data_IF_599842992298
#
_entry.id   IF_599842992298
#
_cell.length_a   1.000
_cell.length_b   1.000
_cell.length_c   1.000
_cell.angle_alpha   90.00
_cell.angle_beta   90.00
_cell.angle_gamma   90.00
#
_symmetry.space_group_name_H-M   'P 1'
#
loop_
_entity.id
_entity.type
_entity.pdbx_description
1 polymer ?
#
# COMPACT_ATOMS: atom_id res chain seq x y z
N UNK A 1 6.81 19.49 -89.45
CA UNK A 1 5.83 19.10 -88.57
C UNK A 1 6.57 19.23 -87.09
N UNK A 2 5.66 20.15 -86.57
CA UNK A 2 5.93 20.30 -85.18
C UNK A 2 4.92 19.93 -83.85
N UNK A 3 5.68 19.10 -82.95
CA UNK A 3 4.89 18.28 -82.13
C UNK A 3 4.95 19.28 -80.98
N UNK A 4 3.45 19.79 -80.38
CA UNK A 4 3.37 20.52 -79.56
C UNK A 4 3.17 19.99 -78.44
N UNK A 5 4.25 19.73 -77.18
CA UNK A 5 3.88 18.99 -75.95
C UNK A 5 2.97 20.13 -75.01
N UNK A 6 1.75 19.61 -74.62
CA UNK A 6 1.14 20.49 -73.47
C UNK A 6 1.83 20.38 -72.09
N UNK A 7 2.06 21.98 -71.43
CA UNK A 7 2.80 21.62 -70.24
C UNK A 7 1.77 21.69 -68.82
N UNK A 8 0.63 21.11 -69.35
CA UNK A 8 -0.13 21.40 -67.87
C UNK A 8 -0.74 20.57 -67.12
N UNK A 9 -0.47 18.87 -68.18
CA UNK A 9 -0.49 17.64 -66.87
C UNK A 9 0.20 17.47 -65.96
N UNK A 10 1.64 18.04 -66.24
CA UNK A 10 2.73 17.86 -64.75
C UNK A 10 2.55 18.68 -63.73
N UNK A 11 2.32 19.61 -63.76
CA UNK A 11 1.76 20.41 -62.74
C UNK A 11 0.84 20.17 -61.58
N UNK A 12 -0.42 19.66 -62.30
CA UNK A 12 -1.51 19.66 -61.52
C UNK A 12 -0.90 18.14 -60.83
N UNK A 13 -0.06 17.01 -61.38
CA UNK A 13 0.39 16.37 -60.37
C UNK A 13 1.30 16.50 -59.47
N UNK A 14 2.16 17.31 -59.61
CA UNK A 14 3.00 18.19 -58.57
C UNK A 14 2.27 17.93 -57.42
N UNK A 15 1.04 18.99 -57.38
CA UNK A 15 0.27 19.84 -56.80
C UNK A 15 0.03 19.08 -55.89
N UNK A 16 -0.84 17.97 -56.39
CA UNK A 16 -1.63 16.91 -56.08
C UNK A 16 -0.78 15.66 -54.79
N UNK A 17 0.38 15.58 -55.08
CA UNK A 17 1.35 14.81 -54.38
C UNK A 17 2.31 15.67 -53.05
N UNK A 18 1.85 17.24 -53.02
CA UNK A 18 2.30 17.79 -51.81
C UNK A 18 1.03 18.20 -50.96
N UNK A 19 -0.17 18.12 -51.44
CA UNK A 19 -0.80 18.02 -50.36
C UNK A 19 -1.25 16.55 -50.08
N UNK A 20 -0.73 15.38 -50.79
CA UNK A 20 -0.85 14.09 -49.87
C UNK A 20 0.14 13.73 -48.79
N UNK A 21 1.05 14.59 -48.99
CA UNK A 21 2.48 14.33 -47.85
C UNK A 21 1.93 15.20 -46.48
N UNK A 22 1.41 16.71 -46.99
CA UNK A 22 0.80 17.51 -45.60
C UNK A 22 0.06 16.63 -44.81
N UNK A 23 -0.83 15.80 -45.61
CA UNK A 23 -1.94 15.05 -44.78
C UNK A 23 -1.36 14.38 -43.62
N UNK A 24 -0.52 13.36 -43.72
CA UNK A 24 0.32 12.28 -43.19
C UNK A 24 1.16 13.09 -41.84
N UNK A 25 1.22 14.28 -42.16
CA UNK A 25 2.33 15.26 -40.96
C UNK A 25 1.05 15.47 -39.78
N UNK A 26 -0.21 14.96 -39.89
CA UNK A 26 -0.71 15.55 -38.40
C UNK A 26 -0.60 14.20 -37.73
N UNK A 27 0.72 13.79 -37.57
CA UNK A 27 1.12 12.93 -36.14
C UNK A 27 0.13 13.17 -34.77
N UNK A 28 -0.76 12.00 -34.62
CA UNK A 28 -1.73 12.28 -33.65
C UNK A 28 -0.86 12.52 -32.65
N UNK A 29 -1.34 14.11 -31.87
CA UNK A 29 -0.41 14.76 -30.93
C UNK A 29 -1.57 13.50 -30.05
N UNK A 30 -0.61 12.72 -29.41
CA UNK A 30 -1.40 11.91 -28.65
C UNK A 30 -1.46 12.43 -26.98
N UNK A 31 -2.68 12.65 -26.48
CA UNK A 31 -2.82 13.38 -25.20
C UNK A 31 -2.05 13.32 -24.24
N UNK A 32 -1.54 14.18 -23.70
CA UNK A 32 -0.14 14.17 -22.84
C UNK A 32 -1.16 13.53 -21.26
N UNK A 33 -0.28 12.47 -20.89
CA UNK A 33 -1.15 11.48 -19.74
C UNK A 33 -0.49 12.78 -18.69
N UNK A 34 -1.73 12.33 -17.88
CA UNK A 34 -3.17 11.93 -17.95
C UNK A 34 -4.53 12.44 -18.54
N UNK A 35 -5.22 12.32 -19.31
CA UNK A 35 -6.26 12.63 -20.21
C UNK A 35 -7.63 12.56 -19.78
N UNK A 36 -7.96 11.87 -18.89
CA UNK A 36 -9.00 11.24 -18.26
C UNK A 36 -8.45 10.60 -16.79
N UNK A 37 -9.91 10.88 -15.93
CA UNK A 37 -9.53 10.01 -14.43
C UNK A 37 -9.27 8.62 -14.43
N UNK A 38 -8.10 8.56 -13.24
CA UNK A 38 -7.22 7.65 -13.24
C UNK A 38 -7.96 6.32 -11.95
N UNK A 39 -7.88 5.86 -12.53
CA UNK A 39 -8.40 4.59 -10.76
C UNK A 39 -7.00 4.04 -10.14
N UNK A 40 -7.21 4.36 -8.74
CA UNK A 40 -6.14 3.92 -7.92
C UNK A 40 -6.57 3.10 -7.02
N UNK A 41 -6.63 1.65 -7.18
CA UNK A 41 -6.78 0.70 -6.68
C UNK A 41 -5.99 0.14 -4.98
N UNK A 42 -7.43 0.03 -3.61
CA UNK A 42 -6.86 -0.22 -2.54
C UNK A 42 -7.58 -1.64 -2.15
N UNK A 43 -6.06 -2.77 -1.84
CA UNK A 43 -7.34 -4.07 -1.67
C UNK A 43 -7.66 -4.66 -0.37
N UNK A 44 -8.15 -2.82 0.47
CA UNK A 44 -8.47 -3.03 2.02
C UNK A 44 -9.54 -2.40 2.12
N UNK A 45 -10.45 -2.13 3.04
CA UNK A 45 -11.73 -1.14 3.01
C UNK A 45 -11.58 -0.26 3.30
N UNK A 46 -12.39 0.93 3.10
CA UNK A 46 -12.16 2.18 3.17
C UNK A 46 -12.31 2.54 4.87
N UNK A 47 -10.82 3.69 4.65
CA UNK A 47 -10.83 4.25 6.41
C UNK A 47 -10.12 3.62 7.27
N UNK A 48 -8.86 2.16 6.33
CA UNK A 48 -7.95 1.77 7.06
C UNK A 48 -6.67 2.85 6.38
N UNK A 49 -5.78 2.28 7.22
CA UNK A 49 -4.20 2.98 7.09
C UNK A 49 -4.03 3.02 5.40
N UNK A 50 -3.92 1.79 4.75
CA UNK A 50 -3.80 2.11 2.86
C UNK A 50 -4.81 2.76 2.24
N UNK A 51 -6.23 2.67 2.80
CA UNK A 51 -7.31 3.78 2.06
C UNK A 51 -6.61 5.10 2.26
N UNK A 52 -6.40 5.64 3.95
CA UNK A 52 -6.27 7.19 4.19
C UNK A 52 -5.04 7.48 3.64
N UNK A 53 -4.14 6.53 2.86
CA UNK A 53 -2.72 7.04 2.88
C UNK A 53 -3.25 7.82 1.40
N UNK A 54 -3.83 6.16 0.25
CA UNK A 54 -3.74 6.27 -0.64
C UNK A 54 -4.74 7.69 -1.22
N UNK A 55 -5.92 7.92 -0.12
CA UNK A 55 -6.69 9.54 -0.50
C UNK A 55 -5.25 10.28 -0.44
N UNK A 56 -4.92 10.26 0.15
CA UNK A 56 -4.08 11.68 0.43
C UNK A 56 -3.02 11.23 -0.83
N UNK A 57 -2.62 10.83 -1.24
CA UNK A 57 -1.53 10.59 -2.63
C UNK A 57 -2.17 11.02 -3.81
N UNK A 58 -3.75 10.34 -3.49
CA UNK A 58 -4.54 10.81 -4.59
C UNK A 58 -5.14 12.26 -4.95
N UNK A 59 -5.01 13.12 -3.90
CA UNK A 59 -5.40 13.69 -3.97
C UNK A 59 -4.05 14.65 -4.26
N UNK A 60 -2.94 14.88 -4.01
CA UNK A 60 -2.22 15.39 -4.72
C UNK A 60 -1.61 15.24 -6.21
N UNK A 61 -1.87 14.10 -6.23
CA UNK A 61 -1.37 13.68 -7.89
C UNK A 61 -2.84 14.41 -8.61
N UNK A 62 -4.04 14.58 -7.85
CA UNK A 62 -5.10 15.32 -8.92
C UNK A 62 -4.48 16.67 -9.08
N UNK A 63 -4.47 17.12 -7.81
CA UNK A 63 -3.98 18.50 -8.00
C UNK A 63 -2.54 19.02 -8.92
N UNK A 64 -1.62 17.83 -9.01
CA UNK A 64 -0.26 17.91 -9.72
C UNK A 64 -0.49 17.84 -11.00
N UNK A 65 -1.61 17.71 -11.73
CA UNK A 65 -1.53 16.46 -13.00
C UNK A 65 -3.26 17.14 -13.81
N UNK A 66 -4.07 17.24 -12.84
CA UNK A 66 -5.13 18.70 -13.69
C UNK A 66 -6.43 16.82 -14.00
N UNK A 67 -5.90 15.70 -13.75
CA UNK A 67 -7.59 14.73 -13.56
C UNK A 67 -7.46 13.74 -12.40
N UNK A 68 -8.64 13.72 -11.92
CA UNK A 68 -9.07 12.57 -10.77
C UNK A 68 -8.31 12.06 -10.60
N UNK A 69 -7.54 11.70 -9.64
CA UNK A 69 -7.24 10.10 -9.03
C UNK A 69 -7.98 9.58 -8.10
N UNK A 70 -9.01 8.51 -8.22
CA UNK A 70 -9.77 8.60 -7.72
C UNK A 70 -9.78 7.22 -7.05
N UNK A 71 -9.30 6.71 -5.63
CA UNK A 71 -9.41 5.48 -4.96
C UNK A 71 -10.81 5.09 -4.78
N UNK A 72 -10.41 3.42 -5.25
CA UNK A 72 -11.57 2.49 -5.26
C UNK A 72 -11.15 1.40 -4.60
N UNK A 73 -12.11 0.96 -3.22
CA UNK A 73 -11.71 -0.16 -2.27
C UNK A 73 -12.45 -1.61 -3.15
N UNK A 74 -11.27 -2.60 -3.10
CA UNK A 74 -11.41 -3.65 -3.74
C UNK A 74 -11.21 -4.93 -2.47
N UNK A 75 -11.29 -5.29 -1.35
CA UNK A 75 -10.79 -6.03 -0.27
C UNK A 75 -11.24 -7.17 -0.59
N UNK A 76 -10.34 -8.40 0.43
CA UNK A 76 -10.68 -9.67 0.11
C UNK A 76 -9.48 -10.33 -0.01
N UNK A 77 -9.34 -11.43 0.30
CA UNK A 77 -8.13 -12.59 0.21
C UNK A 77 -6.77 -11.85 0.53
N UNK A 78 -6.18 -10.85 1.61
CA UNK A 78 -5.43 -10.09 1.95
C UNK A 78 -4.93 -9.16 0.79
N UNK A 79 -5.84 -8.49 0.12
CA UNK A 79 -5.30 -8.10 -0.91
C UNK A 79 -4.91 -8.46 -2.62
N UNK A 80 -5.10 -10.01 -2.41
CA UNK A 80 -4.73 -10.71 -3.52
C UNK A 80 -5.65 -10.52 -4.71
N UNK A 81 -7.37 -10.10 -4.13
CA UNK A 81 -7.79 -10.05 -5.13
C UNK A 81 -8.34 -8.46 -5.89
N UNK A 82 -8.14 -7.66 -5.66
CA UNK A 82 -7.03 -5.96 -6.10
C UNK A 82 -6.00 -6.07 -6.94
N UNK A 83 -4.81 -6.84 -6.29
CA UNK A 83 -3.51 -6.85 -7.39
C UNK A 83 -3.77 -8.04 -7.98
N UNK A 84 -4.51 -9.27 -8.48
CA UNK A 84 -4.64 -9.84 -9.39
C UNK A 84 -5.66 -9.18 -10.44
N UNK A 85 -6.38 -8.11 -10.07
CA UNK A 85 -7.25 -7.13 -10.75
C UNK A 85 -6.68 -6.17 -11.62
N UNK A 86 -5.11 -5.43 -11.16
CA UNK A 86 -4.61 -4.71 -11.04
C UNK A 86 -3.74 -4.97 -12.31
N UNK A 87 -2.99 -6.61 -12.12
CA UNK A 87 -2.03 -7.00 -12.64
C UNK A 87 -2.64 -7.12 -14.55
N UNK A 88 -4.41 -7.68 -14.21
CA UNK A 88 -5.18 -8.01 -15.72
C UNK A 88 -5.40 -6.33 -16.34
N UNK A 89 -5.11 -5.65 -15.32
CA UNK A 89 -5.86 -4.30 -16.74
C UNK A 89 -4.53 -3.63 -17.82
N UNK A 90 -4.98 -3.00 -18.29
CA UNK A 90 -3.98 -2.48 -19.40
C UNK A 90 -2.66 -1.56 -18.77
N UNK A 91 -1.87 -1.66 -19.39
CA UNK A 91 -0.74 -1.38 -18.83
C UNK A 91 -0.43 0.22 -19.18
N UNK A 92 -1.59 0.89 -19.34
CA UNK A 92 -1.74 2.60 -19.69
C UNK A 92 -1.92 3.71 -18.51
N UNK A 93 -1.66 3.31 -17.29
CA UNK A 93 -1.39 4.75 -16.37
C UNK A 93 -2.83 4.57 -15.64
N UNK A 94 -3.66 4.18 -15.99
CA UNK A 94 -5.70 4.20 -16.21
C UNK A 94 -5.95 3.86 -14.73
N UNK A 95 -5.09 2.54 -13.95
CA UNK A 95 -5.62 1.58 -13.25
C UNK A 95 -4.42 1.17 -12.52
N UNK A 96 -4.07 1.76 -11.37
CA UNK A 96 -2.85 1.47 -10.53
C UNK A 96 -2.99 0.78 -9.39
N UNK A 97 -2.54 -0.08 -8.94
CA UNK A 97 -2.55 -0.34 -7.65
C UNK A 97 -1.84 0.31 -6.15
N UNK A 98 -2.35 0.81 -5.35
CA UNK A 98 -1.69 1.34 -4.22
C UNK A 98 -1.05 -0.10 -3.32
N UNK A 99 -0.17 -0.44 -3.41
CA UNK A 99 -0.02 -1.56 -2.73
C UNK A 99 0.55 -1.77 -1.39
N UNK A 100 0.61 -2.95 -0.49
CA UNK A 100 1.28 -2.24 0.38
C UNK A 100 2.27 -3.98 0.96
N UNK A 101 2.36 -3.89 2.02
CA UNK A 101 3.78 -4.70 2.27
C UNK A 101 2.93 -6.50 2.10
N UNK A 102 1.65 -6.45 2.66
CA UNK A 102 0.42 -7.73 2.64
C UNK A 102 0.92 -8.39 1.40
N UNK A 103 1.14 -7.85 -0.03
CA UNK A 103 1.28 -8.50 -1.77
C UNK A 103 2.47 -9.29 -1.29
N UNK A 104 3.51 -8.45 -0.91
CA UNK A 104 5.14 -9.22 -0.29
C UNK A 104 5.15 -10.39 0.48
N UNK A 105 4.24 -10.28 1.65
CA UNK A 105 4.47 -10.93 2.44
C UNK A 105 3.19 -12.75 1.56
N UNK A 106 2.42 -12.38 1.12
CA UNK A 106 1.16 -13.24 -0.12
C UNK A 106 2.11 -13.76 -0.96
N UNK A 107 3.22 -13.63 -1.43
CA UNK A 107 4.47 -14.61 -2.06
C UNK A 107 4.49 -15.96 -1.69
N UNK A 108 4.42 -15.78 0.15
CA UNK A 108 5.15 -17.04 0.60
C UNK A 108 4.18 -17.72 0.96
N UNK A 109 2.86 -16.81 1.76
CA UNK A 109 1.82 -17.24 2.58
C UNK A 109 0.92 -18.14 2.02
N UNK A 110 0.63 -17.73 0.73
CA UNK A 110 -0.87 -18.16 0.29
C UNK A 110 0.17 -19.33 -0.96
N UNK A 111 -0.35 -20.31 -1.40
CA UNK A 111 -0.03 -20.92 -2.41
C UNK A 111 0.08 -20.77 -3.24
N UNK A 112 -1.56 -20.22 -3.57
CA UNK A 112 -1.82 -20.12 -4.71
C UNK A 112 -2.04 -18.70 -5.25
N UNK A 113 -1.14 -17.77 -5.43
CA UNK A 113 -1.04 -16.81 -5.50
C UNK A 113 -0.76 -16.26 -7.40
N UNK A 114 -1.46 -16.09 -7.85
CA UNK A 114 -1.77 -15.72 -9.53
C UNK A 114 -0.51 -14.04 -9.89
N UNK A 115 0.04 -13.91 -9.45
CA UNK A 115 0.77 -12.70 -9.59
C UNK A 115 2.48 -13.21 -8.79
N UNK A 116 3.14 -11.90 -9.69
CA UNK A 116 4.52 -12.11 -9.14
C UNK A 116 4.76 -10.53 -9.18
N UNK A 117 4.77 -10.27 -7.73
CA UNK A 117 5.06 -9.20 -7.15
C UNK A 117 6.49 -8.32 -7.66
N UNK A 118 7.21 -9.51 -8.40
CA UNK A 118 8.44 -8.72 -8.79
C UNK A 118 8.57 -8.60 -10.16
N UNK A 119 7.62 -9.23 -10.63
CA UNK A 119 7.97 -9.41 -12.28
C UNK A 119 6.65 -8.74 -13.47
N UNK A 120 5.17 -8.40 -12.67
CA UNK A 120 3.83 -8.62 -13.44
C UNK A 120 3.55 -6.70 -12.52
N UNK A 121 4.40 -6.34 -12.52
CA UNK A 121 4.13 -4.77 -11.99
C UNK A 121 5.21 -3.76 -12.45
N UNK A 122 5.36 -2.57 -12.45
CA UNK A 122 6.33 -1.65 -12.43
C UNK A 122 5.70 -0.65 -11.62
N UNK A 123 6.89 -0.95 -10.51
CA UNK A 123 7.16 -0.12 -9.35
C UNK A 123 7.01 1.89 -10.13
N UNK A 124 6.40 2.42 -9.26
CA UNK A 124 6.29 4.06 -9.24
C UNK A 124 6.65 4.47 -8.62
N UNK A 125 6.72 4.61 -7.56
CA UNK A 125 7.03 5.52 -5.99
C UNK A 125 6.55 4.68 -4.52
N UNK A 126 7.48 4.54 -3.71
CA UNK A 126 7.14 4.25 -2.44
C UNK A 126 6.27 5.87 -2.13
N UNK A 127 5.80 5.33 -1.38
CA UNK A 127 5.34 6.42 -0.62
C UNK A 127 5.23 6.90 1.20
N UNK A 128 4.77 5.50 2.02
CA UNK A 128 5.02 6.19 3.15
C UNK A 128 5.26 4.67 3.82
N UNK A 129 6.21 4.76 5.14
CA UNK A 129 6.10 3.88 5.84
C UNK A 129 5.65 4.09 7.43
N UNK A 130 4.98 3.19 7.78
CA UNK A 130 4.29 3.32 9.20
C UNK A 130 4.78 2.08 10.37
N UNK A 131 4.95 2.91 11.62
CA UNK A 131 4.98 1.18 12.62
C UNK A 131 3.54 0.98 12.35
N UNK A 132 3.82 -0.23 13.16
CA UNK A 132 2.61 -0.85 14.03
C UNK A 132 2.47 -1.22 15.18
N UNK A 133 1.35 -0.67 15.78
CA UNK A 133 1.23 -0.82 17.56
C UNK A 133 0.16 -1.65 17.82
N UNK A 134 0.57 -2.41 19.13
CA UNK A 134 -0.13 -3.21 19.90
C UNK A 134 -1.08 -2.19 20.59
N UNK A 135 -2.33 -2.34 19.98
CA UNK A 135 -3.38 -1.65 20.97
C UNK A 135 -4.21 -2.57 21.74
N UNK A 136 -5.15 -2.93 22.78
CA UNK A 136 -5.87 -3.39 23.55
C UNK A 136 -7.66 -2.29 23.49
N UNK A 137 -8.68 -3.22 23.60
CA UNK A 137 -9.59 -2.89 24.54
C UNK A 137 -9.68 -2.46 25.91
N UNK A 138 -9.47 -1.16 26.29
CA UNK A 138 -9.87 -0.87 27.32
C UNK A 138 -10.41 -1.86 28.44
N UNK A 139 -11.11 -2.31 28.33
CA UNK A 139 -11.86 -3.62 29.25
C UNK A 139 -11.20 -4.67 29.62
N UNK A 140 -10.16 -5.14 28.73
CA UNK A 140 -8.92 -6.26 29.04
C UNK A 140 -8.21 -5.76 30.14
N UNK A 141 -8.03 -5.77 31.19
CA UNK A 141 -7.30 -5.21 32.68
C UNK A 141 -5.72 -5.63 32.42
N UNK A 142 -4.84 -4.86 31.33
CA UNK A 142 -3.64 -4.61 31.04
C UNK A 142 -3.16 -3.24 30.68
N UNK A 143 -2.06 -3.13 30.78
CA UNK A 143 -1.45 -1.56 30.98
C UNK A 143 0.21 -1.88 30.17
N UNK A 144 0.57 -3.20 30.39
CA UNK A 144 2.02 -3.07 29.23
C UNK A 144 1.80 -4.47 28.72
N UNK A 145 2.80 -4.88 27.95
CA UNK A 145 2.79 -6.11 27.08
C UNK A 145 3.20 -7.22 28.04
N UNK A 146 3.98 -7.05 29.07
CA UNK A 146 4.03 -8.15 29.66
C UNK A 146 3.40 -8.31 30.79
N UNK A 147 1.97 -7.82 31.19
CA UNK A 147 0.68 -7.89 31.48
C UNK A 147 -0.57 -8.45 30.12
N UNK A 148 -0.50 -8.09 29.13
CA UNK A 148 -1.25 -8.51 28.70
C UNK A 148 -0.59 -9.93 28.14
N UNK A 149 0.46 -10.34 28.33
CA UNK A 149 1.20 -11.75 27.85
C UNK A 149 0.87 -12.64 29.34
N UNK A 150 0.86 -12.38 30.47
CA UNK A 150 0.50 -12.47 31.87
C UNK A 150 -1.29 -13.15 31.70
N UNK A 151 -1.81 -12.30 31.10
CA UNK A 151 -3.46 -12.08 31.16
C UNK A 151 -3.87 -13.29 30.14
N UNK A 152 -3.35 -13.46 29.04
CA UNK A 152 -3.21 -14.57 27.82
C UNK A 152 -3.45 -15.71 28.72
N UNK A 153 -1.88 -15.84 29.51
CA UNK A 153 -1.45 -16.98 30.39
C UNK A 153 -1.98 -17.66 30.93
N UNK A 154 -3.25 -17.05 31.80
CA UNK A 154 -4.39 -17.19 32.64
C UNK A 154 -5.27 -17.65 31.90
N UNK A 155 -5.56 -17.06 30.87
CA UNK A 155 -6.58 -17.03 29.98
C UNK A 155 -6.50 -17.89 28.65
N UNK A 156 -6.09 -19.03 28.79
CA UNK A 156 -5.27 -19.73 27.64
C UNK A 156 -7.14 -19.60 26.65
N UNK A 157 -6.63 -19.42 25.27
CA UNK A 157 -7.65 -20.21 24.32
C UNK A 157 -8.95 -18.53 24.39
N UNK A 158 -9.02 -18.09 25.06
CA UNK A 158 -9.59 -17.07 25.20
C UNK A 158 -9.51 -15.48 25.23
N UNK A 159 -8.72 -15.61 24.34
CA UNK A 159 -8.31 -13.85 24.30
C UNK A 159 -8.30 -14.09 22.34
N UNK A 160 -8.41 -13.42 21.77
CA UNK A 160 -8.48 -13.19 20.28
C UNK A 160 -8.07 -11.84 19.66
N UNK A 161 -7.23 -11.99 18.69
CA UNK A 161 -5.91 -10.66 18.01
C UNK A 161 -6.82 -10.43 16.86
N UNK A 162 -7.28 -9.16 16.23
CA UNK A 162 -7.75 -8.82 14.70
C UNK A 162 -6.33 -8.78 13.95
N UNK A 163 -6.66 -8.74 13.09
CA UNK A 163 -5.79 -8.55 11.77
C UNK A 163 -6.73 -7.28 10.76
N UNK A 164 -6.04 -6.85 9.82
CA UNK A 164 -6.81 -6.58 8.75
C UNK A 164 -6.99 -7.55 7.44
N UNK A 165 -6.37 -8.11 7.90
CA UNK A 165 -6.30 -9.91 6.96
C UNK A 165 -5.40 -10.26 7.08
N UNK A 166 -5.72 -11.71 6.43
CA UNK A 166 -4.26 -12.92 6.54
C UNK A 166 -3.28 -12.26 5.68
N UNK A 167 -2.07 -12.44 5.58
CA UNK A 167 -0.97 -11.95 4.98
C UNK A 167 -0.74 -10.29 6.14
N UNK A 168 -1.41 -9.75 6.08
CA UNK A 168 -0.93 -8.66 6.34
C UNK A 168 0.00 -8.26 7.76
N UNK A 169 1.25 -6.91 7.41
CA UNK A 169 1.90 -7.04 8.90
C UNK A 169 1.25 -7.17 10.16
N UNK A 170 0.27 -7.00 10.17
CA UNK A 170 -1.06 -7.08 11.55
C UNK A 170 -0.77 -8.33 11.72
N UNK A 171 -1.37 -9.33 10.81
CA UNK A 171 -1.51 -11.09 11.13
C UNK A 171 0.12 -11.22 11.26
N UNK A 172 1.03 -11.36 10.92
CA UNK A 172 2.30 -11.57 10.90
C UNK A 172 3.11 -10.50 12.28
N UNK A 173 2.30 -9.83 12.76
CA UNK A 173 2.55 -9.02 14.17
C UNK A 173 2.32 -10.44 15.18
N UNK A 174 0.74 -10.30 15.04
CA UNK A 174 0.30 -11.32 16.20
C UNK A 174 0.94 -12.61 16.22
N UNK A 175 1.04 -12.91 15.40
CA UNK A 175 1.36 -14.09 15.13
C UNK A 175 3.06 -14.75 15.88
N UNK A 176 4.27 -13.41 15.57
CA UNK A 176 5.38 -13.96 15.82
C UNK A 176 5.39 -13.34 17.25
N UNK A 177 4.57 -12.54 18.14
CA UNK A 177 3.75 -11.85 19.36
C UNK A 177 3.67 -13.85 20.13
N UNK A 178 2.18 -14.21 19.67
CA UNK A 178 1.70 -15.51 19.64
C UNK A 178 3.23 -16.40 20.26
N UNK A 179 3.63 -16.71 19.30
CA UNK A 179 4.82 -17.42 19.21
C UNK A 179 6.12 -17.25 20.33
N UNK A 180 6.56 -16.05 20.23
CA UNK A 180 7.41 -15.80 20.86
C UNK A 180 7.18 -15.73 22.47
N UNK A 181 5.74 -14.93 22.88
CA UNK A 181 5.11 -15.10 24.24
C UNK A 181 4.89 -16.81 24.58
N UNK A 182 4.37 -17.64 23.83
CA UNK A 182 4.18 -18.72 24.40
C UNK A 182 2.89 -18.27 24.61
N UNK A 183 1.74 -17.89 23.91
CA UNK A 183 0.30 -17.40 24.49
C UNK A 183 -0.31 -18.45 23.69
N UNK A 184 -1.58 -18.87 23.98
CA UNK A 184 -2.49 -19.34 23.18
C UNK A 184 -3.79 -18.81 22.92
N UNK A 185 -3.96 -17.63 21.70
CA UNK A 185 -4.76 -16.52 21.32
C UNK A 185 -5.11 -17.24 19.84
N UNK A 186 -6.48 -16.64 19.54
CA UNK A 186 -7.08 -17.29 18.14
C UNK A 186 -7.05 -15.65 17.42
N UNK A 187 -6.69 -16.25 16.22
CA UNK A 187 -6.43 -15.29 15.01
C UNK A 187 -7.59 -14.50 14.54
N UNK A 188 -8.50 -13.53 14.24
CA UNK A 188 -9.55 -13.20 13.72
C UNK A 188 -9.39 -12.12 12.44
N UNK A 189 -9.40 -12.79 11.28
CA UNK A 189 -9.07 -11.72 9.92
C UNK A 189 -10.48 -11.21 9.82
N UNK A 190 -10.24 -9.51 9.13
CA UNK A 190 -11.16 -8.86 8.64
C UNK A 190 -10.65 -8.68 7.09
N UNK A 191 -11.44 -7.68 7.01
CA UNK A 191 -11.09 -7.34 5.66
C UNK A 191 -10.92 -5.41 5.28
N UNK A 192 -9.73 -5.80 6.77
CA UNK A 192 -9.32 -3.97 6.64
C UNK A 192 -9.66 -3.31 8.09
N UNK A 193 -8.34 -2.46 8.49
CA UNK A 193 -8.45 -2.18 10.05
C UNK A 193 -9.74 -1.61 10.35
N UNK A 194 -10.31 -0.63 9.75
CA UNK A 194 -12.13 -0.11 10.06
C UNK A 194 -12.87 -1.01 10.60
N UNK A 195 -13.21 -2.33 10.12
CA UNK A 195 -14.13 -3.37 10.83
C UNK A 195 -13.71 -3.81 12.03
N UNK A 196 -11.90 -3.98 12.03
CA UNK A 196 -11.45 -4.45 12.58
C UNK A 196 -11.49 -4.21 14.14
N UNK A 197 -11.09 -2.57 13.96
CA UNK A 197 -10.84 -1.55 15.42
C UNK A 197 -12.42 -1.26 15.72
N UNK A 198 -13.90 -1.64 14.63
CA UNK A 198 -14.60 -1.57 15.22
C UNK A 198 -15.07 -2.63 16.13
N UNK A 199 -14.87 -3.94 15.64
CA UNK A 199 -15.19 -4.96 16.82
C UNK A 199 -13.91 -5.31 17.68
N UNK A 200 -12.66 -4.50 17.81
CA UNK A 200 -11.60 -4.37 18.89
C UNK A 200 -12.38 -3.09 20.11
N UNK A 201 -13.36 -1.77 19.48
CA UNK A 201 -13.47 -1.02 20.54
C UNK A 201 -14.45 -1.72 21.30
N UNK A 202 -15.36 -2.68 20.49
CA UNK A 202 -16.68 -3.50 20.91
C UNK A 202 -16.60 -4.35 21.76
N UNK A 203 -15.43 -4.90 22.13
CA UNK A 203 -14.58 -6.18 22.49
C UNK A 203 -15.19 -7.64 22.40
N UNK A 204 -15.08 -7.35 21.17
CA UNK A 204 -15.47 -8.77 20.05
C UNK A 204 -14.09 -9.70 19.97
N UNK A 205 -12.98 -8.81 20.40
CA UNK A 205 -11.52 -9.37 19.81
C UNK A 205 -10.72 -8.34 21.17
N UNK A 206 -9.89 -8.72 21.62
CA UNK A 206 -9.26 -8.18 22.55
C UNK A 206 -7.91 -7.34 22.39
N UNK A 207 -7.26 -7.62 21.16
CA UNK A 207 -5.68 -6.90 20.95
C UNK A 207 -5.73 -6.95 19.70
N UNK A 208 -4.72 -5.80 19.12
CA UNK A 208 -4.40 -5.87 17.53
C UNK A 208 -3.22 -5.45 17.79
N UNK A 209 -2.21 -5.72 16.83
CA UNK A 209 -1.09 -5.37 16.26
C UNK A 209 -1.32 -4.34 14.67
N UNK A 210 -2.26 -3.05 15.07
CA UNK A 210 -2.88 -2.32 13.72
C UNK A 210 -1.80 -1.63 13.24
N UNK A 211 -1.63 -0.63 12.12
CA UNK A 211 -1.12 0.13 11.52
C UNK A 211 -1.29 1.57 12.52
N UNK A 212 0.05 2.35 12.72
CA UNK A 212 -0.51 3.37 13.51
C UNK A 212 -1.28 4.56 13.03
N UNK A 213 -1.28 4.77 11.90
CA UNK A 213 -2.39 5.69 10.98
C UNK A 213 -4.02 5.02 11.94
N UNK A 214 -4.43 4.05 11.33
CA UNK A 214 -5.67 3.69 11.91
C UNK A 214 -6.05 3.29 13.18
N UNK A 215 -5.08 2.85 14.40
CA UNK A 215 -5.16 2.40 15.52
C UNK A 215 -4.77 3.95 16.57
N UNK A 216 -3.91 4.81 15.98
CA UNK A 216 -3.52 5.54 16.86
C UNK A 216 -4.46 6.70 17.10
N UNK A 217 -5.30 7.55 16.04
CA UNK A 217 -6.73 8.30 16.68
C UNK A 217 -7.51 7.77 17.83
N UNK A 218 -7.63 6.26 17.67
CA UNK A 218 -8.45 6.03 18.79
C UNK A 218 -7.74 5.62 20.25
N UNK A 219 -6.57 5.04 19.78
CA UNK A 219 -5.87 5.44 21.29
C UNK A 219 -5.31 6.54 21.71
N UNK A 220 -5.23 7.71 21.25
CA UNK A 220 -5.47 9.40 21.66
C UNK A 220 -7.01 9.81 22.44
N UNK A 221 -8.16 9.31 21.59
CA UNK A 221 -9.47 9.50 22.52
C UNK A 221 -9.75 8.54 23.71
N UNK A 222 -8.96 7.84 23.87
CA UNK A 222 -9.72 6.47 25.45
C UNK A 222 -10.31 5.10 24.66
N UNK A 223 -10.57 5.13 23.50
CA UNK A 223 -11.11 4.29 22.97
C UNK A 223 -10.33 2.91 22.77
N UNK A 224 -9.13 2.67 22.69
CA UNK A 224 -8.18 1.85 22.39
C UNK A 224 -7.34 2.33 23.97
N UNK A 225 -6.71 1.34 24.33
CA UNK A 225 -5.26 1.78 24.93
C UNK A 225 -3.77 1.15 24.20
N UNK A 226 -3.09 2.10 23.76
CA UNK A 226 -1.94 1.32 23.16
C UNK A 226 -0.71 1.23 24.12
N UNK A 227 -0.22 0.05 23.74
CA UNK A 227 0.66 -0.65 25.09
C UNK A 227 2.10 -0.41 24.60
N UNK A 228 2.70 -0.61 22.81
CA UNK A 228 3.93 -0.48 22.43
C UNK A 228 3.70 -0.24 21.17
N UNK A 229 4.91 0.27 20.19
CA UNK A 229 5.19 0.25 18.77
C UNK A 229 6.31 -0.89 18.47
N UNK A 230 6.22 -1.33 17.35
CA UNK A 230 6.62 -2.82 16.93
C UNK A 230 8.01 -2.54 16.20
N UNK A 231 8.13 -1.22 16.02
CA UNK A 231 9.66 -0.93 15.14
C UNK A 231 10.58 -1.23 16.01
N UNK A 232 12.06 -0.87 15.80
CA UNK A 232 13.48 -1.18 16.72
C UNK A 232 13.74 0.44 17.56
N UNK A 233 12.63 1.18 16.98
CA UNK A 233 12.74 2.64 17.75
C UNK A 233 11.18 2.97 17.48
N UNK A 234 11.21 3.85 18.72
CA UNK A 234 10.10 4.58 19.43
C UNK A 234 9.50 5.52 18.23
N UNK A 235 8.11 5.75 18.61
CA UNK A 235 7.53 6.33 16.97
C UNK A 235 7.73 8.19 17.16
N UNK A 236 8.22 8.55 16.50
CA UNK A 236 8.12 10.42 16.95
C UNK A 236 6.90 11.02 17.29
N UNK A 237 5.41 10.44 16.95
CA UNK A 237 4.31 10.89 16.31
C UNK A 237 3.80 10.10 17.88
N UNK A 238 4.35 9.53 19.17
CA UNK A 238 4.04 8.62 20.61
C UNK A 238 5.37 8.30 21.26
N UNK A 239 5.87 9.26 21.55
CA UNK A 239 7.72 8.90 21.82
C UNK A 239 7.30 8.38 23.29
N UNK A 240 5.96 8.60 23.96
CA UNK A 240 5.88 7.97 25.22
C UNK A 240 5.93 6.05 25.16
N UNK A 241 5.47 5.89 24.06
CA UNK A 241 5.30 4.35 24.21
C UNK A 241 6.63 3.26 23.70
N UNK A 242 6.59 2.72 24.70
CA UNK A 242 7.82 1.75 24.38
C UNK A 242 7.95 0.91 22.87
N UNK A 243 8.96 0.29 22.37
CA UNK A 243 8.77 -0.83 21.44
C UNK A 243 8.81 -2.38 21.93
N UNK A 244 8.15 -2.88 21.18
CA UNK A 244 8.31 -4.24 21.67
C UNK A 244 9.75 -4.89 22.29
N UNK A 245 11.09 -4.72 21.90
CA UNK A 245 12.01 -4.75 22.06
C UNK A 245 12.62 -4.25 23.29
N UNK A 246 12.27 -2.97 24.11
CA UNK A 246 12.42 -2.54 25.36
C UNK A 246 10.79 -3.35 26.19
N UNK A 247 10.11 -3.66 25.41
CA UNK A 247 9.05 -4.73 26.30
C UNK A 247 9.62 -6.44 27.02
N UNK A 248 10.36 -6.90 26.37
CA UNK A 248 10.90 -7.98 26.62
C UNK A 248 11.22 -8.66 25.09
N UNK A 249 11.23 -8.34 23.87
CA UNK A 249 10.87 -9.17 22.56
C UNK A 249 12.12 -8.64 21.72
N UNK A 250 12.96 -8.89 22.25
CA UNK A 250 14.34 -9.05 21.35
C UNK A 250 14.15 -9.48 19.73
N UNK A 251 14.75 -8.22 18.77
CA UNK A 251 14.10 -8.82 17.55
C UNK A 251 13.02 -8.48 16.91
N UNK A 252 11.75 -8.03 17.56
CA UNK A 252 10.80 -7.79 17.56
C UNK A 252 10.94 -6.41 16.23
N UNK A 253 10.50 -6.20 15.17
CA UNK A 253 10.46 -5.06 14.57
C UNK A 253 9.81 -5.53 13.03
N UNK A 254 8.52 -5.29 13.29
CA UNK A 254 7.34 -5.03 12.34
C UNK A 254 6.94 -4.49 11.74
N UNK A 255 7.06 -3.62 10.27
CA UNK A 255 6.22 -2.43 9.71
C UNK A 255 5.90 -2.30 8.95
N UNK A 256 4.19 -1.73 8.39
CA UNK A 256 4.51 -1.24 6.73
C UNK A 256 4.69 -0.31 5.99
N UNK A 257 4.37 -0.74 4.72
CA UNK A 257 4.80 0.28 3.52
C UNK A 257 3.46 0.04 2.95
N UNK A 258 3.66 1.32 1.87
CA UNK A 258 2.51 1.67 0.91
C UNK A 258 3.49 2.90 -0.12
N UNK A 259 2.95 1.93 -1.25
CA UNK A 259 3.26 2.81 -2.24
C UNK A 259 2.77 2.36 -4.04
N UNK A 260 2.84 3.34 -5.24
CA UNK A 260 2.02 3.28 -6.13
C UNK A 260 2.88 1.94 -6.51
N UNK A 261 2.29 1.27 -7.89
CA UNK A 261 2.27 0.40 -8.96
C UNK A 261 1.29 0.57 -9.87
N UNK A 262 1.83 -0.03 -11.37
CA UNK A 262 1.22 -0.30 -12.09
C UNK A 262 1.04 -1.54 -12.95
N UNK A 263 0.77 -1.99 -13.81
CA UNK A 263 0.62 -3.35 -14.75
C UNK A 263 1.85 -3.25 -15.62
N UNK A 264 2.77 -4.14 -15.98
CA UNK A 264 3.77 -4.16 -16.35
C UNK A 264 3.76 -3.62 -17.47
N UNK A 265 4.77 -2.82 -17.87
CA UNK A 265 4.78 -2.34 -19.19
C UNK A 265 4.58 -1.11 -19.43
N UNK A 266 3.89 0.18 -18.53
CA UNK A 266 4.00 1.14 -17.81
C UNK A 266 4.56 1.87 -18.49
N UNK A 267 4.56 2.61 -19.64
CA UNK A 267 5.28 3.72 -20.22
C UNK A 267 6.27 4.17 -19.59
N UNK A 268 7.64 4.15 -19.55
CA UNK A 268 8.57 4.74 -18.56
C UNK A 268 8.05 6.16 -18.76
N UNK A 269 7.68 7.28 -19.52
CA UNK A 269 6.96 8.26 -19.29
C UNK A 269 6.15 8.95 -18.52
N UNK A 270 5.20 7.93 -18.27
CA UNK A 270 3.87 7.97 -17.41
C UNK A 270 4.39 7.64 -15.82
N UNK A 271 5.29 6.72 -15.90
CA UNK A 271 5.95 5.94 -14.56
C UNK A 271 6.45 7.53 -14.19
N UNK A 272 7.77 8.04 -14.97
CA UNK A 272 8.09 9.33 -14.37
C UNK A 272 7.74 10.48 -13.90
N UNK A 273 6.48 10.31 -14.79
CA UNK A 273 5.31 12.02 -14.16
C UNK A 273 5.11 11.56 -12.77
N UNK A 274 4.16 10.07 -13.01
CA UNK A 274 3.52 9.66 -11.52
C UNK A 274 4.36 9.90 -10.60
N UNK A 275 5.69 9.05 -10.62
CA UNK A 275 7.09 8.88 -9.58
C UNK A 275 7.12 10.75 -9.45
N UNK A 276 7.52 11.45 -10.36
CA UNK A 276 8.18 12.84 -10.00
C UNK A 276 7.00 13.49 -9.00
N UNK A 277 5.65 13.34 -9.42
CA UNK A 277 4.14 13.57 -8.82
C UNK A 277 3.98 13.57 -7.48
N UNK A 278 4.35 12.38 -6.72
CA UNK A 278 4.52 11.77 -6.10
C UNK A 278 5.48 12.15 -4.61
N UNK A 279 6.62 12.40 -5.43
CA UNK A 279 8.33 12.95 -4.31
C UNK A 279 7.77 14.22 -4.09
N UNK A 280 7.09 14.88 -5.17
CA UNK A 280 7.08 16.01 -4.82
C UNK A 280 5.97 16.11 -4.10
N UNK A 281 5.10 15.60 -3.79
CA UNK A 281 3.56 16.11 -3.08
C UNK A 281 4.36 15.38 -1.35
N UNK A 282 5.36 14.35 -1.38
CA UNK A 282 6.20 14.31 0.01
C UNK A 282 6.77 15.66 0.54
N UNK A 283 6.70 16.64 -0.44
CA UNK A 283 8.01 17.83 0.46
C UNK A 283 6.49 18.55 0.93
N UNK A 284 5.14 18.51 0.65
CA UNK A 284 4.35 19.39 0.83
C UNK A 284 4.06 19.52 2.67
N UNK A 285 4.33 20.54 3.00
CA UNK A 285 4.15 20.87 4.45
C UNK A 285 2.99 20.15 4.75
N UNK A 286 1.46 20.41 3.76
CA UNK A 286 0.51 19.69 4.54
C UNK A 286 0.60 18.56 4.04
N UNK A 287 1.48 17.50 3.50
CA UNK A 287 1.45 16.05 3.38
C UNK A 287 2.04 15.69 4.81
N UNK A 288 3.43 16.84 5.08
CA UNK A 288 4.20 15.84 5.93
C UNK A 288 3.21 16.18 7.54
N UNK A 289 2.33 17.32 7.70
CA UNK A 289 1.82 17.70 8.79
C UNK A 289 0.84 16.68 9.00
N UNK A 290 0.19 15.64 8.05
CA UNK A 290 -1.23 14.97 8.03
C UNK A 290 -0.20 13.39 8.40
N UNK A 291 0.90 13.22 7.82
CA UNK A 291 1.87 12.00 7.60
C UNK A 291 2.40 12.44 9.07
N UNK A 292 2.77 13.22 9.75
CA UNK A 292 3.28 13.19 11.55
C UNK A 292 1.96 12.65 12.52
N UNK A 293 1.03 13.64 11.90
CA UNK A 293 -0.50 12.97 12.95
C UNK A 293 -0.36 11.82 12.94
N UNK A 294 -0.81 11.57 11.47
CA UNK A 294 -0.68 9.74 11.50
C UNK A 294 0.27 8.15 11.96
N UNK A 295 1.18 9.47 12.39
CA UNK A 295 2.90 8.44 12.60
C UNK A 295 3.19 7.56 11.51
N UNK A 296 2.83 8.52 9.79
CA UNK A 296 3.35 7.10 9.58
C UNK A 296 4.75 8.36 8.42
N UNK A 297 5.90 8.07 7.89
CA UNK A 297 6.82 8.53 7.56
C UNK A 297 7.09 8.32 6.55
N UNK A 298 6.81 9.52 5.37
CA UNK A 298 7.15 9.94 3.86
C UNK A 298 8.54 9.41 3.24
N UNK A 299 8.48 8.40 2.34
CA UNK A 299 9.53 8.02 2.02
C UNK A 299 9.76 8.20 0.45
N UNK A 300 10.56 9.07 0.12
CA UNK A 300 10.58 9.26 -1.99
C UNK A 300 11.85 8.06 -1.98
N UNK A 301 11.48 7.64 -3.09
CA UNK A 301 12.24 6.54 -4.21
C UNK A 301 12.30 7.05 -5.43
N UNK A 302 13.04 6.58 -6.18
CA UNK A 302 12.84 6.60 -8.12
C UNK A 302 11.84 5.61 -7.98
N UNK A 303 11.90 5.44 -9.32
CA UNK A 303 10.84 3.81 -9.81
C UNK A 303 12.02 2.65 -9.44
N UNK A 304 12.70 2.91 -10.15
CA UNK A 304 14.39 1.92 -10.09
C UNK A 304 14.42 1.17 -8.18
N UNK A 305 14.31 2.09 -7.03
CA UNK A 305 14.85 2.13 -5.73
C UNK A 305 13.53 1.29 -5.54
N UNK A 306 12.65 1.92 -5.40
CA UNK A 306 11.34 0.99 -5.40
C UNK A 306 11.04 -0.30 -5.65
N UNK A 307 11.38 -0.52 -7.01
CA UNK A 307 11.46 -1.90 -7.52
C UNK A 307 12.25 -3.01 -6.58
N UNK A 308 14.02 -2.44 -6.32
CA UNK A 308 14.75 -2.89 -5.44
C UNK A 308 14.37 -3.22 -3.65
N UNK A 309 13.66 -2.48 -3.39
CA UNK A 309 12.95 -2.62 -1.91
C UNK A 309 11.88 -3.58 -2.27
N UNK A 310 10.65 -3.53 -3.27
CA UNK A 310 9.79 -4.66 -3.43
C UNK A 310 10.44 -6.01 -3.38
N UNK A 311 11.59 -6.14 -4.12
CA UNK A 311 12.23 -7.75 -3.93
C UNK A 311 12.64 -7.79 -2.93
N UNK A 312 13.86 -6.95 -2.01
CA UNK A 312 14.12 -7.15 -0.82
C UNK A 312 12.83 -7.58 0.04
N UNK A 313 11.66 -6.63 -0.15
CA UNK A 313 10.46 -7.24 1.34
C UNK A 313 9.89 -8.74 0.31
N UNK A 314 9.79 -8.95 -0.72
CA UNK A 314 9.18 -10.74 -1.17
C UNK A 314 10.83 -11.25 0.05
N UNK A 315 12.25 -11.11 -0.45
CA UNK A 315 12.91 -11.98 -0.41
C UNK A 315 13.17 -12.20 1.73
N UNK A 316 12.76 -10.74 2.37
CA UNK A 316 12.93 -10.84 3.69
C UNK A 316 11.53 -11.58 4.14
N UNK A 317 10.50 -11.29 3.84
CA UNK A 317 9.82 -11.90 4.06
C UNK A 317 9.25 -13.29 4.51
N UNK A 318 10.27 -13.90 3.81
CA UNK A 318 9.53 -15.67 3.06
C UNK A 318 9.94 -16.34 4.62
N UNK A 319 11.56 -15.82 5.20
CA UNK A 319 11.93 -16.84 6.50
C UNK A 319 10.84 -16.17 7.45
N UNK A 320 10.90 -14.83 7.67
CA UNK A 320 9.43 -14.57 8.63
C UNK A 320 8.39 -15.28 8.53
N UNK A 321 7.51 -15.94 7.49
CA UNK A 321 6.12 -15.79 7.38
C UNK A 321 6.33 -17.87 7.37
N UNK A 322 7.73 -18.04 7.33
CA UNK A 322 7.88 -19.30 7.44
C UNK A 322 7.85 -19.99 9.17
N UNK A 323 8.96 -18.99 9.81
CA UNK A 323 9.02 -19.27 11.12
C UNK A 323 7.86 -18.75 11.90
N UNK A 324 6.51 -18.01 11.27
CA UNK A 324 5.55 -17.32 12.21
C UNK A 324 4.87 -18.84 12.78
N UNK A 325 4.37 -19.29 11.40
CA UNK A 325 3.35 -20.84 12.03
C UNK A 325 1.90 -20.00 11.10
N UNK A 326 2.11 -18.78 10.55
CA UNK A 326 1.02 -18.01 10.10
C UNK A 326 0.48 -19.14 8.57
N UNK A 327 -0.89 -19.48 8.82
CA UNK A 327 -1.27 -19.82 7.58
C UNK A 327 -2.68 -19.66 7.32
N UNK A 328 -3.42 -19.22 5.75
CA UNK A 328 -4.32 -19.07 5.18
C UNK A 328 -4.75 -20.59 4.81
N UNK A 329 -6.55 -20.45 4.92
CA UNK A 329 -7.31 -22.00 4.41
C UNK A 329 -7.74 -21.74 3.17
#
# INVERSE_FOLDING_TARGET
>A
MKTGQKPGLRRLAATLLATAASAFAMGSAQAAYPDKPVRIVVGFSAGGTTDVIARIMAKELTESLGQSFVVENKPGAGSNIATDMVQRAAPDGYTLLFVAVTSAINQTLYKNVTFDLTKDFTPVALGAKVPNILVVNPQVPVKTVQELVDYAKKNPGKLAFASSGSGTSIHMAGELFKMKAGIDVLHVPYKGSAPAITDLIGGQVQFMFDNMPSAWPHAQSGKLRALAVTTSDRSKSAPDLPTMQESGFAGFDVSSWFGLIAPAGXPPEVVNKLNAAMVKALDKPEVQTSFEKLGAVGVKTTPAEFGQFIKSEVEGWAPVVKASGAKVD
#
